data_IF_732189382817
#
_entry.id   IF_732189382817
#
_cell.length_a   1.000
_cell.length_b   1.000
_cell.length_c   1.000
_cell.angle_alpha   90.00
_cell.angle_beta   90.00
_cell.angle_gamma   90.00
#
_symmetry.space_group_name_H-M   'P 1'
#
loop_
_entity.id
_entity.type
_entity.pdbx_description
1 polymer ?
#
# COMPACT_ATOMS: atom_id res chain seq x y z
N UNK A 1 -14.96 -46.87 16.87
CA UNK A 1 -16.45 -45.96 16.49
C UNK A 1 -16.13 -45.03 15.58
N UNK A 2 -15.37 -44.94 14.42
CA UNK A 2 -15.64 -43.43 13.58
C UNK A 2 -15.88 -44.13 12.06
N UNK A 3 -16.35 -45.15 11.69
CA UNK A 3 -16.90 -45.21 10.13
C UNK A 3 -18.24 -44.12 9.50
N UNK A 4 -18.36 -43.40 10.90
CA UNK A 4 -19.90 -42.94 10.30
C UNK A 4 -19.98 -41.39 9.95
N UNK A 5 -18.75 -40.75 9.93
CA UNK A 5 -18.61 -39.02 9.54
C UNK A 5 -18.01 -38.77 7.88
N UNK A 6 -18.49 -38.92 6.97
CA UNK A 6 -17.87 -38.68 5.98
C UNK A 6 -17.07 -37.35 5.63
N UNK A 7 -16.13 -37.12 6.27
CA UNK A 7 -15.26 -35.70 5.82
C UNK A 7 -14.27 -36.14 4.88
N UNK A 8 -13.99 -36.08 3.91
CA UNK A 8 -12.77 -35.69 3.21
C UNK A 8 -11.46 -35.20 3.84
N UNK A 9 -10.41 -36.30 3.50
CA UNK A 9 -8.96 -35.83 3.81
C UNK A 9 -8.64 -34.94 3.09
N UNK A 10 -7.99 -33.73 3.80
CA UNK A 10 -7.36 -33.11 2.59
C UNK A 10 -5.75 -33.97 1.73
N UNK A 11 -5.41 -33.63 0.78
CA UNK A 11 -4.52 -34.21 0.10
C UNK A 11 -3.19 -33.70 0.95
N UNK A 12 -2.25 -34.69 0.89
CA UNK A 12 -0.81 -34.87 1.77
C UNK A 12 -1.13 -34.97 3.21
N UNK A 13 -1.75 -35.37 4.12
CA UNK A 13 -2.10 -35.57 5.23
C UNK A 13 -1.76 -37.11 5.82
N UNK A 14 -0.97 -37.73 6.40
CA UNK A 14 -0.26 -39.14 6.38
C UNK A 14 -0.91 -39.42 7.97
N UNK A 15 -1.22 -40.51 7.98
CA UNK A 15 -1.93 -40.86 9.50
C UNK A 15 -1.00 -40.45 10.56
N UNK A 16 0.19 -40.80 10.53
CA UNK A 16 1.36 -40.67 11.62
C UNK A 16 0.81 -38.79 11.91
N UNK A 17 0.73 -38.27 11.12
CA UNK A 17 0.81 -36.56 11.11
C UNK A 17 -1.08 -36.41 12.04
N UNK A 18 -1.64 -36.93 11.32
CA UNK A 18 -3.03 -36.71 12.29
C UNK A 18 -2.99 -37.29 13.46
N UNK A 19 -2.21 -38.78 14.22
CA UNK A 19 -2.22 -39.04 15.22
C UNK A 19 -1.55 -38.02 15.90
N UNK A 20 -0.34 -37.59 15.63
CA UNK A 20 0.50 -36.47 16.04
C UNK A 20 -0.38 -35.30 16.44
N UNK A 21 -0.94 -34.36 16.08
CA UNK A 21 -2.09 -33.21 16.27
C UNK A 21 -3.23 -33.79 17.25
N UNK A 22 -3.83 -34.82 16.88
CA UNK A 22 -4.83 -35.66 17.97
C UNK A 22 -4.31 -35.91 19.41
N UNK A 23 -3.03 -36.09 19.35
CA UNK A 23 -1.97 -35.74 20.31
C UNK A 23 -1.63 -34.27 21.00
N UNK A 24 -1.38 -33.74 20.53
CA UNK A 24 -1.37 -31.90 20.62
C UNK A 24 -2.64 -31.19 21.40
N UNK A 25 -3.88 -31.62 20.41
CA UNK A 25 -5.10 -31.29 21.14
C UNK A 25 -5.26 -31.56 22.18
N UNK A 26 -4.23 -32.61 22.73
CA UNK A 26 -5.36 -33.09 24.41
C UNK A 26 -6.56 -33.78 24.78
N UNK A 27 -7.15 -34.51 23.46
CA UNK A 27 -8.02 -35.23 23.32
C UNK A 27 -7.47 -36.64 23.54
N UNK A 28 -7.30 -37.21 24.83
CA UNK A 28 -7.08 -38.49 25.09
C UNK A 28 -7.39 -38.95 26.78
N UNK A 29 -8.50 -39.16 26.82
CA UNK A 29 -8.81 -39.57 28.35
C UNK A 29 -9.96 -39.34 28.86
N UNK A 30 -11.18 -40.57 29.30
CA UNK A 30 -11.32 -40.73 30.55
C UNK A 30 -12.89 -39.79 30.88
N UNK A 31 -13.97 -40.67 30.76
CA UNK A 31 -15.09 -40.40 30.90
C UNK A 31 -14.81 -40.25 32.88
N UNK A 32 -14.84 -39.15 33.49
CA UNK A 32 -14.58 -39.29 34.92
C UNK A 32 -15.84 -38.46 35.54
N UNK A 33 -16.77 -38.07 36.43
CA UNK A 33 -17.89 -37.40 36.49
C UNK A 33 -17.09 -36.70 38.14
N UNK A 34 -17.60 -35.35 37.76
CA UNK A 34 -17.86 -34.26 39.16
C UNK A 34 -18.99 -34.05 39.08
N UNK A 35 -19.70 -33.68 40.76
CA UNK A 35 -21.49 -33.34 40.59
C UNK A 35 -20.54 -32.21 41.62
N UNK A 36 -20.59 -31.17 41.06
CA UNK A 36 -20.96 -29.73 41.98
C UNK A 36 -21.28 -28.24 41.15
N UNK A 37 -22.25 -28.33 40.80
CA UNK A 37 -22.82 -26.92 39.98
C UNK A 37 -23.64 -26.25 41.35
N UNK A 38 -22.30 -25.34 42.32
CA UNK A 38 -22.70 -24.40 42.82
C UNK A 38 -22.44 -23.09 42.31
N UNK A 39 -23.16 -22.27 42.53
CA UNK A 39 -23.23 -20.82 41.61
C UNK A 39 -22.52 -20.16 42.22
N UNK A 40 -22.12 -19.23 41.25
CA UNK A 40 -21.33 -17.90 41.30
C UNK A 40 -22.11 -16.69 41.02
N UNK A 41 -22.71 -15.99 42.52
CA UNK A 41 -23.16 -14.77 42.66
C UNK A 41 -22.52 -13.62 42.40
N UNK A 42 -22.80 -12.34 41.45
CA UNK A 42 -22.59 -11.30 41.14
C UNK A 42 -21.65 -11.31 40.32
N UNK A 43 -22.42 -10.04 38.74
CA UNK A 43 -22.01 -9.74 38.26
C UNK A 43 -22.34 -8.17 38.80
N UNK A 44 -21.19 -7.59 40.15
CA UNK A 44 -21.44 -6.33 40.02
C UNK A 44 -19.92 -5.31 39.54
N UNK A 45 -20.11 -3.99 38.56
CA UNK A 45 -18.64 -3.06 38.94
C UNK A 45 -18.64 -3.39 37.81
N UNK A 46 -18.22 -2.26 36.74
CA UNK A 46 -17.16 -1.82 35.73
C UNK A 46 -16.03 -1.58 36.77
N UNK A 47 -14.62 -2.47 36.26
CA UNK A 47 -13.58 -2.03 36.20
C UNK A 47 -12.98 -2.06 35.59
N UNK A 48 -11.93 -1.07 35.18
CA UNK A 48 -11.36 -0.84 34.17
C UNK A 48 -10.09 -1.86 33.92
N UNK A 49 -9.72 -1.86 32.38
CA UNK A 49 -8.34 -2.61 31.98
C UNK A 49 -7.43 -2.04 32.94
N UNK A 50 -6.52 -2.69 33.64
CA UNK A 50 -5.27 -2.52 34.32
C UNK A 50 -4.43 -2.40 32.80
N UNK A 51 -3.65 -1.32 32.92
CA UNK A 51 -2.49 -1.53 32.40
C UNK A 51 -2.01 -0.25 31.15
N UNK A 52 -2.68 0.55 31.10
CA UNK A 52 -1.76 1.82 29.96
C UNK A 52 -1.74 3.27 30.84
N UNK A 53 -1.08 3.50 31.64
CA UNK A 53 -0.70 5.12 31.94
C UNK A 53 -0.34 5.50 30.90
N UNK A 54 -0.99 6.93 30.49
CA UNK A 54 -0.40 8.31 29.98
C UNK A 54 0.44 7.83 28.66
N UNK A 55 0.49 7.34 27.14
CA UNK A 55 1.17 7.80 26.68
C UNK A 55 0.22 8.27 25.37
N UNK A 56 -0.19 9.36 25.60
CA UNK A 56 -0.07 10.38 24.27
C UNK A 56 0.26 9.80 22.92
N UNK A 57 0.06 8.38 22.30
CA UNK A 57 0.34 7.89 21.22
C UNK A 57 -0.40 8.36 20.36
N UNK A 58 1.02 9.19 19.26
CA UNK A 58 0.05 9.33 18.21
C UNK A 58 -0.76 8.62 17.10
N UNK A 59 -1.74 8.85 16.24
CA UNK A 59 -2.72 8.15 15.42
C UNK A 59 -2.11 7.29 14.87
N UNK A 60 -0.60 7.51 14.04
CA UNK A 60 0.21 6.41 13.16
C UNK A 60 0.60 5.38 14.15
N UNK A 61 1.20 5.50 15.39
CA UNK A 61 1.91 4.45 16.26
C UNK A 61 0.61 3.34 16.98
N UNK A 62 -0.80 3.89 16.76
CA UNK A 62 -1.87 3.18 16.93
C UNK A 62 -2.05 2.07 15.91
N UNK A 63 -1.80 2.74 15.10
CA UNK A 63 -2.42 2.28 13.59
C UNK A 63 -1.04 0.83 13.28
N UNK A 64 0.18 0.96 14.23
CA UNK A 64 1.12 0.10 14.01
C UNK A 64 0.90 -1.16 15.29
N UNK A 65 0.39 -0.59 15.89
CA UNK A 65 -0.43 -1.67 17.26
C UNK A 65 -1.20 -2.14 16.51
N UNK A 66 -2.56 -1.70 16.02
CA UNK A 66 -3.32 -2.63 15.18
C UNK A 66 -3.06 -3.97 14.11
N UNK A 67 -2.03 -4.01 13.22
CA UNK A 67 -1.33 -4.75 13.08
C UNK A 67 -1.93 -5.03 11.79
N UNK A 68 -2.46 -4.16 10.76
CA UNK A 68 -2.88 -4.31 9.87
C UNK A 68 -1.07 -4.56 9.06
N UNK A 69 -0.88 -5.67 8.55
CA UNK A 69 0.26 -6.10 7.33
C UNK A 69 1.21 -5.06 6.76
N UNK A 70 1.72 -3.92 6.61
CA UNK A 70 1.50 -2.77 5.78
C UNK A 70 3.11 -3.58 5.96
N UNK A 71 3.72 -3.53 4.75
CA UNK A 71 5.06 -3.99 4.87
C UNK A 71 5.98 -3.40 5.61
N UNK A 72 7.42 -3.01 4.82
CA UNK A 72 8.64 -2.10 5.77
C UNK A 72 8.24 -0.59 5.45
N UNK A 73 8.41 0.13 6.65
CA UNK A 73 8.34 1.26 7.56
C UNK A 73 9.13 2.30 6.21
N UNK A 74 10.39 1.91 6.05
CA UNK A 74 11.07 2.64 5.23
C UNK A 74 11.99 1.36 4.96
N UNK A 75 12.17 1.59 3.51
CA UNK A 75 13.08 0.80 2.66
C UNK A 75 14.51 1.66 2.19
N UNK A 76 15.80 0.65 2.74
CA UNK A 76 17.29 1.19 2.51
C UNK A 76 17.54 1.04 1.16
N UNK A 77 18.23 2.12 0.32
CA UNK A 77 18.56 1.68 -0.85
C UNK A 77 20.08 2.14 -0.62
N UNK A 78 20.99 1.49 -2.23
CA UNK A 78 22.29 1.94 -2.05
C UNK A 78 23.26 1.47 -0.82
N UNK A 79 23.42 0.40 -0.28
CA UNK A 79 24.08 -0.45 1.26
C UNK A 79 23.84 0.59 1.69
N UNK A 80 22.65 1.55 2.42
CA UNK A 80 22.35 2.50 3.48
C UNK A 80 22.14 1.50 4.53
N UNK A 81 23.07 1.17 5.40
CA UNK A 81 22.25 1.18 6.75
C UNK A 81 20.98 1.28 7.34
N UNK A 82 20.38 0.37 8.37
CA UNK A 82 19.34 0.64 8.62
C UNK A 82 19.29 1.63 9.99
N UNK A 83 20.72 1.75 10.53
CA UNK A 83 20.91 2.26 11.87
C UNK A 83 20.82 3.79 11.23
N UNK A 84 20.94 4.22 10.05
CA UNK A 84 21.36 6.08 9.73
C UNK A 84 20.44 6.95 9.72
N UNK A 85 20.84 8.18 10.56
CA UNK A 85 19.73 9.41 10.73
C UNK A 85 19.68 9.87 9.41
N UNK A 86 18.41 9.68 8.51
CA UNK A 86 18.26 10.34 7.71
C UNK A 86 17.08 11.01 7.61
N UNK A 87 16.80 11.66 8.76
CA UNK A 87 15.98 12.66 9.15
C UNK A 87 16.17 14.22 8.78
N UNK A 88 17.51 14.56 8.47
CA UNK A 88 18.28 15.54 7.91
C UNK A 88 18.32 15.76 6.41
N UNK A 89 18.06 14.51 5.63
CA UNK A 89 18.05 13.85 3.72
C UNK A 89 17.34 14.91 3.36
N UNK A 90 17.48 15.10 2.50
CA UNK A 90 16.48 15.66 0.92
C UNK A 90 14.96 14.95 1.24
N UNK A 91 14.03 15.78 1.62
CA UNK A 91 12.75 14.69 1.18
C UNK A 91 12.22 14.73 -0.72
N UNK A 92 11.67 14.05 -1.35
CA UNK A 92 11.30 14.47 -2.52
C UNK A 92 9.85 13.09 -2.49
N UNK A 93 8.86 14.03 -2.97
CA UNK A 93 7.60 13.53 -2.85
C UNK A 93 7.19 13.35 -4.39
N UNK A 94 6.31 12.17 -4.78
CA UNK A 94 6.24 12.01 -6.33
C UNK A 94 5.14 13.29 -7.75
N UNK A 95 4.52 13.89 -6.12
CA UNK A 95 3.88 15.17 -6.94
C UNK A 95 4.62 16.25 -7.08
N UNK A 96 6.11 16.19 -6.53
CA UNK A 96 7.00 17.33 -7.24
C UNK A 96 7.31 17.15 -8.41
N UNK A 97 7.47 16.07 -9.10
CA UNK A 97 8.24 16.06 -11.12
C UNK A 97 6.65 15.31 -11.37
N UNK A 98 5.30 15.26 -10.81
CA UNK A 98 4.30 14.93 -11.69
C UNK A 98 3.75 16.35 -12.49
N UNK A 99 3.59 15.80 -13.78
CA UNK A 99 2.99 16.78 -14.54
C UNK A 99 1.50 17.13 -15.10
N UNK A 100 1.19 15.75 -14.01
CA UNK A 100 -0.65 16.40 -14.18
C UNK A 100 -0.72 17.35 -12.84
N UNK A 101 -0.15 17.79 -12.14
CA UNK A 101 -0.12 18.51 -10.70
C UNK A 101 0.17 19.77 -11.25
N UNK A 102 -0.33 21.16 -10.79
CA UNK A 102 -0.23 22.36 -10.88
C UNK A 102 1.04 22.88 -9.70
N UNK A 103 1.77 24.37 -9.86
CA UNK A 103 2.29 24.48 -9.17
C UNK A 103 1.73 24.39 -7.67
N UNK A 104 0.24 24.85 -7.14
CA UNK A 104 -0.03 24.90 -6.32
C UNK A 104 -0.35 23.40 -5.59
N UNK A 105 -0.51 22.77 -6.64
CA UNK A 105 -0.92 21.34 -6.05
C UNK A 105 0.54 20.60 -5.31
N UNK A 106 1.67 20.93 -5.58
CA UNK A 106 3.17 20.42 -4.88
C UNK A 106 3.82 20.11 -6.23
N UNK A 107 3.66 20.58 -7.39
CA UNK A 107 4.72 20.28 -8.07
C UNK A 107 5.96 21.20 -8.44
N UNK A 108 7.40 20.99 -8.91
CA UNK A 108 8.67 21.77 -8.24
C UNK A 108 9.22 21.92 -9.44
N UNK A 109 9.20 21.52 -10.73
CA UNK A 109 9.84 21.85 -11.93
C UNK A 109 8.68 21.96 -13.11
N UNK A 110 9.30 22.58 -14.21
CA UNK A 110 8.61 22.80 -15.35
C UNK A 110 7.66 21.89 -15.87
N UNK A 111 6.88 21.89 -16.47
CA UNK A 111 5.43 20.87 -16.62
C UNK A 111 6.21 19.53 -17.63
N UNK A 112 7.72 20.57 -18.53
CA UNK A 112 8.27 19.87 -19.92
C UNK A 112 9.16 18.78 -19.15
N UNK A 113 9.50 19.27 -18.04
CA UNK A 113 10.50 17.88 -17.49
C UNK A 113 9.96 16.92 -16.67
N UNK A 114 8.71 17.28 -16.20
CA UNK A 114 7.55 16.54 -15.68
C UNK A 114 7.93 15.09 -16.09
N UNK A 115 7.14 14.12 -15.39
CA UNK A 115 6.55 13.09 -16.34
C UNK A 115 5.20 12.63 -15.25
N UNK A 116 4.24 11.75 -16.10
CA UNK A 116 2.85 11.71 -15.81
C UNK A 116 3.41 10.71 -14.46
N UNK A 117 2.58 10.88 -13.48
CA UNK A 117 2.04 9.56 -13.01
C UNK A 117 3.39 8.99 -12.28
N UNK A 118 4.18 9.61 -11.33
CA UNK A 118 5.58 9.33 -10.89
C UNK A 118 4.98 8.26 -10.21
N UNK A 119 5.79 7.39 -8.93
CA UNK A 119 6.00 6.46 -8.43
C UNK A 119 7.28 6.25 -7.31
N UNK A 120 7.27 6.40 -5.87
CA UNK A 120 8.38 6.41 -5.35
C UNK A 120 9.32 5.02 -5.67
N UNK A 121 8.66 4.07 -6.41
CA UNK A 121 9.95 2.90 -7.11
C UNK A 121 10.70 3.40 -8.08
N UNK A 122 10.16 4.09 -8.77
CA UNK A 122 10.66 4.58 -10.22
C UNK A 122 11.72 5.80 -9.36
N UNK A 123 11.22 6.57 -8.54
CA UNK A 123 12.40 7.06 -8.32
C UNK A 123 13.16 6.37 -7.43
N UNK A 124 12.75 5.97 -6.80
CA UNK A 124 14.69 4.90 -6.25
C UNK A 124 15.14 4.13 -7.15
N UNK A 125 14.66 3.57 -8.41
CA UNK A 125 15.75 3.38 -9.45
C UNK A 125 16.02 4.72 -9.65
N UNK A 126 15.96 5.69 -9.97
CA UNK A 126 16.80 6.62 -10.55
C UNK A 126 17.69 6.92 -9.00
N UNK A 127 17.85 6.93 -8.01
CA UNK A 127 18.58 7.55 -7.29
C UNK A 127 19.51 5.61 -6.96
N UNK A 128 19.00 5.06 -7.19
CA UNK A 128 19.88 3.85 -7.40
C UNK A 128 21.08 3.65 -8.68
N UNK A 129 19.90 4.38 -9.85
CA UNK A 129 21.35 4.47 -10.89
C UNK A 129 22.12 5.24 -11.08
N UNK A 130 22.18 6.73 -9.90
CA UNK A 130 23.08 7.85 -9.58
C UNK A 130 24.06 6.95 -8.38
N UNK A 131 23.66 5.96 -7.97
CA UNK A 131 24.70 5.64 -6.97
C UNK A 131 24.49 6.56 -5.30
N UNK A 132 23.27 7.29 -5.05
CA UNK A 132 23.07 8.27 -4.28
C UNK A 132 22.37 7.75 -3.15
N UNK A 133 22.64 7.55 -2.05
CA UNK A 133 21.87 7.02 -0.37
C UNK A 133 21.16 7.59 -0.64
N UNK A 134 20.07 6.47 -0.54
CA UNK A 134 18.41 6.84 -0.28
C UNK A 134 17.42 5.72 0.62
N UNK A 135 16.44 6.32 1.13
CA UNK A 135 15.38 5.68 1.42
C UNK A 135 14.01 5.98 1.25
N UNK A 136 13.02 4.67 1.01
CA UNK A 136 11.84 5.10 0.66
C UNK A 136 10.93 4.78 1.86
N UNK A 137 10.02 5.58 2.21
CA UNK A 137 9.08 5.69 3.22
C UNK A 137 7.65 5.47 2.10
N UNK A 138 7.39 4.34 2.33
CA UNK A 138 6.07 3.89 1.26
C UNK A 138 4.57 4.27 1.74
N UNK A 139 4.74 4.59 2.91
CA UNK A 139 3.29 4.89 3.25
C UNK A 139 3.26 6.44 3.99
N UNK A 140 4.33 7.12 3.83
CA UNK A 140 4.27 9.05 3.98
C UNK A 140 3.40 9.32 3.24
N UNK A 141 2.73 10.36 3.35
CA UNK A 141 1.83 11.00 2.15
C UNK A 141 2.31 12.65 1.94
N UNK A 142 2.01 13.22 1.34
CA UNK A 142 2.28 14.58 0.88
C UNK A 142 1.07 15.70 1.32
N UNK A 143 1.20 16.14 2.18
CA UNK A 143 -0.18 17.54 3.05
C UNK A 143 -0.70 18.42 2.22
N UNK A 144 -0.46 18.20 0.92
CA UNK A 144 -1.08 18.55 -0.03
C UNK A 144 -2.12 18.05 -0.53
N UNK A 145 -1.99 16.86 -0.47
CA UNK A 145 -2.42 15.67 -1.99
C UNK A 145 -2.38 14.36 -0.93
N UNK A 146 -2.84 13.97 0.07
CA UNK A 146 -3.48 12.44 0.27
C UNK A 146 -3.39 11.78 -0.92
N UNK A 147 -3.96 11.40 -1.92
CA UNK A 147 -3.66 10.43 -2.67
C UNK A 147 -2.78 9.91 -2.83
N UNK A 148 -1.69 10.43 -3.10
CA UNK A 148 -0.35 10.34 -3.58
C UNK A 148 0.27 9.73 -2.48
N UNK A 149 0.91 8.42 -1.61
CA UNK A 149 1.37 7.74 -1.25
C UNK A 149 3.48 7.30 -1.44
N UNK A 150 4.06 7.55 -0.34
CA UNK A 150 5.26 7.26 -0.25
C UNK A 150 6.31 8.93 -0.18
N UNK A 151 7.06 8.34 0.07
CA UNK A 151 8.09 9.67 -0.28
C UNK A 151 9.72 8.91 -0.08
N UNK A 152 10.26 9.77 -0.29
CA UNK A 152 11.96 9.84 -0.65
C UNK A 152 12.62 10.30 -0.27
N UNK A 153 13.63 10.03 0.62
CA UNK A 153 15.06 10.41 1.22
C UNK A 153 16.13 10.55 0.73
N UNK A 154 16.74 11.42 -0.07
CA UNK A 154 18.28 11.47 -0.33
C UNK A 154 19.25 11.79 -0.01
N UNK A 155 20.56 11.55 0.12
CA UNK A 155 22.05 11.96 0.99
C UNK A 155 22.24 12.58 -0.68
N UNK A 156 22.25 14.15 -0.65
CA UNK A 156 22.94 14.37 -1.28
C UNK A 156 24.19 15.34 -1.48
N UNK A 157 24.09 15.79 -0.29
CA UNK A 157 25.77 16.39 0.10
C UNK A 157 26.35 15.67 1.60
N UNK A 158 27.75 15.34 1.64
CA UNK A 158 28.44 14.77 2.91
C UNK A 158 29.55 15.91 3.53
N UNK A 159 29.21 16.35 4.81
CA UNK A 159 30.21 17.39 4.63
C UNK A 159 30.42 18.58 4.06
N UNK A 160 29.74 19.17 3.22
CA UNK A 160 29.60 20.33 2.27
C UNK A 160 29.88 19.66 1.41
N UNK A 161 30.82 18.36 0.86
CA UNK A 161 30.96 17.81 -0.40
C UNK A 161 29.52 17.19 -1.14
N UNK A 162 29.35 17.52 -2.14
CA UNK A 162 28.58 16.75 -3.24
C UNK A 162 28.70 15.24 -3.17
N UNK A 163 27.96 14.37 -3.48
CA UNK A 163 28.11 13.23 -3.56
C UNK A 163 28.10 12.04 -5.18
N UNK A 164 27.43 13.21 -6.10
CA UNK A 164 27.62 12.93 -7.37
C UNK A 164 27.92 14.74 -8.23
N UNK A 165 28.59 13.98 -9.12
CA UNK A 165 28.75 15.11 -10.32
C UNK A 165 28.33 16.07 -10.69
N UNK A 166 26.87 15.67 -11.95
CA UNK A 166 25.94 16.06 -12.03
C UNK A 166 24.89 16.48 -10.80
N UNK A 167 24.35 15.82 -10.05
CA UNK A 167 23.70 16.41 -8.71
C UNK A 167 24.02 17.17 -7.59
N UNK A 168 23.89 18.45 -7.65
CA UNK A 168 24.47 19.50 -6.92
C UNK A 168 23.20 19.76 -6.21
N UNK A 169 22.57 20.13 -6.88
CA UNK A 169 20.88 20.24 -5.53
C UNK A 169 19.65 19.26 -5.65
N UNK A 170 18.80 19.85 -4.88
CA UNK A 170 16.96 19.03 -4.78
C UNK A 170 16.73 19.40 -5.96
N UNK A 171 17.08 20.81 -6.88
CA UNK A 171 16.30 20.58 -8.14
C UNK A 171 16.95 20.06 -9.16
N UNK A 172 17.80 19.73 -9.59
CA UNK A 172 18.88 18.90 -10.53
C UNK A 172 18.52 17.55 -10.36
N UNK A 173 18.45 16.67 -9.14
CA UNK A 173 17.75 15.56 -8.83
C UNK A 173 16.30 15.23 -9.05
N UNK A 174 15.19 16.51 -9.61
CA UNK A 174 13.92 16.54 -9.48
C UNK A 174 14.04 16.62 -11.45
N UNK A 175 15.00 17.19 -11.75
CA UNK A 175 15.29 17.34 -13.27
C UNK A 175 15.22 16.02 -13.91
N UNK A 176 16.48 15.47 -13.45
CA UNK A 176 17.17 13.92 -13.71
C UNK A 176 15.95 13.11 -13.69
N UNK A 177 15.21 13.00 -12.72
CA UNK A 177 14.25 12.11 -12.31
C UNK A 177 12.85 11.70 -13.45
N UNK A 178 12.54 13.36 -13.95
CA UNK A 178 11.66 13.78 -14.82
C UNK A 178 11.76 13.01 -15.83
N UNK A 179 13.23 13.15 -16.50
CA UNK A 179 14.21 12.60 -17.53
C UNK A 179 14.19 11.31 -17.94
N UNK A 180 14.31 10.09 -16.54
CA UNK A 180 14.65 9.30 -16.76
C UNK A 180 13.49 8.01 -16.24
N UNK A 181 12.35 8.63 -15.89
CA UNK A 181 11.35 7.91 -15.34
C UNK A 181 10.65 7.29 -15.86
N UNK A 182 10.36 8.17 -17.75
CA UNK A 182 9.99 7.87 -18.13
C UNK A 182 10.65 6.31 -18.92
N UNK A 183 11.67 6.35 -18.94
CA UNK A 183 12.83 5.70 -19.82
C UNK A 183 12.98 4.22 -19.02
N UNK A 184 12.55 3.88 -18.19
CA UNK A 184 12.72 2.92 -17.12
C UNK A 184 11.82 1.93 -17.77
N UNK A 185 12.29 0.71 -17.22
CA UNK A 185 11.59 -0.71 -17.62
C UNK A 185 10.91 -1.25 -16.58
N UNK A 186 10.87 -0.88 -15.28
CA UNK A 186 9.61 -1.30 -14.53
C UNK A 186 8.44 -0.17 -15.08
N UNK A 187 8.41 1.11 -15.45
CA UNK A 187 7.53 1.87 -15.72
C UNK A 187 6.78 0.58 -17.21
N UNK A 188 7.94 0.30 -17.94
CA UNK A 188 6.70 0.13 -19.08
C UNK A 188 6.38 -1.51 -18.92
N UNK A 189 6.37 -2.15 -17.83
CA UNK A 189 6.00 -3.48 -17.26
C UNK A 189 4.86 -2.66 -16.20
N UNK A 190 4.82 -1.60 -15.40
CA UNK A 190 3.54 -1.15 -14.91
C UNK A 190 2.23 -1.01 -15.74
N UNK A 191 3.00 -0.04 -16.58
CA UNK A 191 2.00 0.79 -17.97
C UNK A 191 0.85 -0.55 -18.76
N UNK A 192 1.95 -1.46 -19.02
CA UNK A 192 1.66 -3.21 -19.91
C UNK A 192 0.12 -3.40 -18.91
N UNK A 193 0.52 -3.75 -17.28
CA UNK A 193 -0.33 -4.39 -16.29
C UNK A 193 -1.23 -3.39 -16.08
N UNK A 194 -1.30 -2.37 -16.19
CA UNK A 194 -2.47 -1.18 -16.04
C UNK A 194 -3.20 -1.42 -17.39
N UNK A 195 -2.70 -1.71 -18.60
CA UNK A 195 -3.36 -1.91 -20.02
C UNK A 195 -3.87 -2.76 -19.89
N UNK A 196 -3.73 -3.92 -19.60
CA UNK A 196 -4.49 -5.52 -19.44
C UNK A 196 -5.78 -5.53 -19.09
N UNK A 197 -5.17 -4.50 -17.48
CA UNK A 197 -6.36 -5.07 -16.29
C UNK A 197 -7.42 -3.90 -16.92
N UNK A 198 -7.55 -2.89 -18.01
CA UNK A 198 -8.54 -2.11 -18.31
C UNK A 198 -9.19 -2.59 -19.39
N UNK A 199 -8.49 -3.35 -20.22
CA UNK A 199 -9.37 -4.44 -21.42
C UNK A 199 -9.34 -5.18 -20.67
N UNK A 200 -9.63 -6.13 -19.52
CA UNK A 200 -9.95 -7.16 -19.04
C UNK A 200 -11.57 -6.39 -17.93
N UNK A 201 -11.57 -5.13 -17.42
CA UNK A 201 -13.02 -5.12 -17.04
C UNK A 201 -13.78 -3.88 -18.22
N UNK A 202 -13.23 -3.84 -19.14
CA UNK A 202 -14.29 -3.45 -20.64
C UNK A 202 -14.62 -4.59 -21.54
N UNK A 203 -14.77 -5.87 -20.81
CA UNK A 203 -14.91 -6.94 -21.92
C UNK A 203 -15.81 -8.10 -21.04
N UNK A 204 -16.75 -7.08 -19.74
CA UNK A 204 -17.90 -7.36 -19.08
C UNK A 204 -18.74 -6.73 -20.05
N UNK A 205 -19.93 -7.87 -19.92
CA UNK A 205 -21.34 -8.38 -20.51
C UNK A 205 -21.96 -7.18 -21.09
N UNK A 206 -21.28 -6.66 -21.85
CA UNK A 206 -23.12 -6.24 -22.55
C UNK A 206 -24.47 -6.85 -22.50
N UNK A 207 -24.76 -6.63 -21.30
CA UNK A 207 -25.87 -6.88 -21.39
C UNK A 207 -26.62 -6.12 -22.36
N UNK A 208 -27.14 -6.52 -23.85
CA UNK A 208 -28.27 -6.54 -25.01
C UNK A 208 -29.42 -6.25 -23.97
N UNK A 209 -29.89 -5.07 -23.64
CA UNK A 209 -31.27 -4.78 -23.72
C UNK A 209 -32.21 -4.20 -24.47
N UNK A 210 -32.46 -5.05 -25.73
CA UNK A 210 -33.90 -4.33 -26.75
C UNK A 210 -34.57 -4.73 -26.31
N UNK A 211 -35.78 -4.20 -25.90
CA UNK A 211 -36.75 -4.16 -25.87
C UNK A 211 -37.60 -2.69 -26.76
N UNK A 212 -37.80 -2.90 -27.77
CA UNK A 212 -38.68 -2.31 -28.60
C UNK A 212 -40.43 -2.21 -28.08
N UNK A 213 -40.97 -1.25 -27.77
CA UNK A 213 -42.36 -1.34 -28.46
C UNK A 213 -42.81 0.22 -28.78
N UNK A 214 -43.40 0.92 -29.89
CA UNK A 214 -43.36 2.65 -29.84
C UNK A 214 -44.55 3.01 -29.67
N UNK A 215 -45.02 4.20 -29.60
CA UNK A 215 -46.39 4.93 -29.74
C UNK A 215 -46.09 6.20 -29.97
N UNK A 216 -46.13 6.56 -31.31
CA UNK A 216 -46.87 7.31 -32.00
C UNK A 216 -47.40 8.65 -31.23
N UNK A 217 -47.31 10.12 -31.82
CA UNK A 217 -47.66 11.43 -31.48
C UNK A 217 -47.12 12.56 -32.25
N UNK A 218 -47.22 13.28 -33.54
CA UNK A 218 -47.85 14.32 -34.11
C UNK A 218 -47.55 15.55 -34.09
N UNK A 219 -46.64 15.76 -35.39
CA UNK A 219 -45.75 16.47 -35.17
C UNK A 219 -46.92 18.37 -35.59
N UNK A 220 -46.46 19.28 -35.17
CA UNK A 220 -46.63 20.47 -36.35
C UNK A 220 -45.62 22.01 -36.58
N UNK A 221 -45.01 21.75 -37.99
CA UNK A 221 -44.97 22.96 -38.90
C UNK A 221 -45.34 24.39 -37.82
N UNK A 222 -44.14 24.82 -38.32
CA UNK A 222 -43.04 26.60 -39.13
C UNK A 222 -44.01 27.26 -38.05
N UNK A 223 -43.14 28.71 -38.15
CA UNK A 223 -43.43 30.15 -38.80
C UNK A 223 -43.20 31.27 -37.16
N UNK A 224 -42.75 32.24 -37.96
CA UNK A 224 -42.94 33.53 -37.82
C UNK A 224 -43.32 34.18 -36.73
N UNK A 225 -42.29 35.16 -35.98
CA UNK A 225 -42.36 36.69 -35.48
C UNK A 225 -41.10 36.79 -35.23
#
# INVERSE_FOLDING_TARGET
MMQSMGMPIPPGMTPERMQQAMQAMGMGGGMGGLPGMGGMPGMGGGGGMPGFPGMDMDPEDMEELMGLNRGPAAIFGNNTPSSVDFSRWATFYPNYIDSSKTNADGRRIPKSFACDKPIVDEMGEVCRYFQLKYVIEPYKRYSRDATVQGRVRVKLTDNGSFLHHEIHTRKDLMLKMGELIPKLQIRTERLAKELEAAKATASGPSTAASSSTASKKKGKKKGKR
#
